data_IF_979004149553
#
_entry.id   IF_979004149553
#
_cell.length_a   1.000
_cell.length_b   1.000
_cell.length_c   1.000
_cell.angle_alpha   90.00
_cell.angle_beta   90.00
_cell.angle_gamma   90.00
#
_symmetry.space_group_name_H-M   'P 1'
#
loop_
_entity.id
_entity.type
_entity.pdbx_description
1 polymer ?
#
# COMPACT_ATOMS: atom_id res chain seq x y z
N UNK A 1 -10.01 1.35 -0.05
CA UNK A 1 -9.02 2.48 -1.21
C UNK A 1 -7.37 2.60 -0.66
N UNK A 2 -6.84 3.27 -1.20
CA UNK A 2 -5.41 3.85 -0.32
C UNK A 2 -5.42 4.26 0.08
N UNK A 3 -6.09 5.30 0.27
CA UNK A 3 -6.25 6.86 0.69
C UNK A 3 -6.46 6.50 2.15
N UNK A 4 -7.48 5.09 2.85
CA UNK A 4 -7.79 5.03 3.99
C UNK A 4 -6.68 4.32 4.50
N UNK A 5 -5.83 3.30 3.53
CA UNK A 5 -4.87 2.68 4.47
C UNK A 5 -3.67 3.55 4.45
N UNK A 6 -3.48 4.82 3.77
CA UNK A 6 -2.38 5.68 4.56
C UNK A 6 -2.92 5.95 6.12
N UNK A 7 -3.69 6.62 6.34
CA UNK A 7 -4.53 6.79 7.81
C UNK A 7 -4.04 5.86 8.29
N UNK A 8 -4.90 4.98 8.02
CA UNK A 8 -4.88 3.64 9.12
C UNK A 8 -3.26 2.83 9.74
N UNK A 9 -2.42 2.79 8.15
CA UNK A 9 -1.11 3.10 8.73
C UNK A 9 -0.63 4.30 9.86
N UNK A 10 -0.58 5.59 9.44
CA UNK A 10 -0.06 6.90 10.22
C UNK A 10 -0.69 6.31 11.64
N UNK A 11 -1.94 6.26 11.54
CA UNK A 11 -2.59 6.04 13.23
C UNK A 11 -2.04 4.75 14.10
N UNK A 12 -1.46 3.70 13.29
CA UNK A 12 -1.09 2.79 13.83
C UNK A 12 0.65 3.04 14.06
N UNK A 13 1.51 3.63 13.72
CA UNK A 13 2.49 4.55 13.60
C UNK A 13 2.40 4.76 14.87
N UNK A 14 1.55 6.08 15.15
CA UNK A 14 1.45 7.33 16.24
C UNK A 14 0.50 6.63 17.59
N UNK A 15 0.43 5.41 17.36
CA UNK A 15 -0.04 4.44 18.18
C UNK A 15 -1.55 4.81 18.83
N UNK A 16 -2.13 5.42 17.49
CA UNK A 16 -4.10 5.57 18.44
C UNK A 16 -5.28 4.15 17.50
N UNK A 17 -5.21 4.18 18.56
CA UNK A 17 -6.78 3.15 17.97
C UNK A 17 -7.80 3.75 17.60
N UNK A 18 -8.28 3.19 16.50
CA UNK A 18 -9.41 3.76 15.47
C UNK A 18 -10.35 2.40 15.49
N UNK A 19 -11.64 2.91 14.71
CA UNK A 19 -12.76 1.92 14.46
C UNK A 19 -12.72 1.61 12.93
N UNK A 20 -12.99 0.23 12.13
CA UNK A 20 -13.50 0.65 11.01
C UNK A 20 -14.81 -0.13 10.89
N UNK A 21 -15.52 0.36 9.96
CA UNK A 21 -16.66 0.12 9.27
C UNK A 21 -16.58 0.17 7.55
N UNK A 22 -17.10 -1.43 7.59
CA UNK A 22 -16.99 -2.15 6.39
C UNK A 22 -18.51 -2.85 5.58
N UNK A 23 -19.04 -2.24 4.77
CA UNK A 23 -20.26 -2.96 3.67
C UNK A 23 -19.29 -4.66 3.39
N UNK A 24 -20.16 -5.67 4.15
CA UNK A 24 -20.08 -7.10 4.23
C UNK A 24 -20.84 -7.93 3.01
N UNK A 25 -22.21 -7.26 3.44
CA UNK A 25 -23.03 -7.55 2.27
C UNK A 25 -24.10 -6.88 2.10
N UNK A 26 -24.64 -5.94 0.66
CA UNK A 26 -26.21 -5.83 -0.20
C UNK A 26 -27.06 -6.58 -0.88
N UNK A 27 -27.89 -6.13 -0.34
CA UNK A 27 -29.37 -6.65 -1.40
C UNK A 27 -30.04 -5.28 -1.56
N UNK A 28 -30.46 -5.31 -2.80
CA UNK A 28 -31.18 -4.46 -3.48
C UNK A 28 -30.40 -3.44 -3.77
N UNK A 29 -31.28 -1.87 -4.19
CA UNK A 29 -30.71 -0.73 -4.27
C UNK A 29 -29.96 -0.06 -3.00
N UNK A 30 -28.52 -0.61 -2.49
CA UNK A 30 -27.79 0.01 -1.49
C UNK A 30 -27.06 1.01 -1.99
N UNK A 31 -27.17 1.86 -0.74
CA UNK A 31 -26.06 3.08 -1.44
C UNK A 31 -24.75 3.20 -1.97
N UNK A 32 -24.30 1.91 -1.41
CA UNK A 32 -22.86 1.10 -1.68
C UNK A 32 -22.61 0.05 -1.98
N UNK A 33 -22.05 -0.79 -2.59
CA UNK A 33 -21.16 -2.07 -3.21
C UNK A 33 -20.77 -2.71 -1.71
N UNK A 34 -20.50 -4.13 -1.69
CA UNK A 34 -19.73 -4.49 -0.66
C UNK A 34 -18.63 -4.33 -0.94
N UNK A 35 -17.71 -4.13 -0.01
CA UNK A 35 -16.25 -4.16 0.15
C UNK A 35 -16.33 -2.37 0.42
N UNK A 36 -16.86 -1.59 0.49
CA UNK A 36 -17.11 0.19 1.00
C UNK A 36 -16.51 -0.24 2.47
N UNK A 37 -15.92 1.21 2.71
CA UNK A 37 -15.03 1.09 4.42
C UNK A 37 -15.26 2.63 4.24
N UNK A 38 -15.33 2.75 5.58
CA UNK A 38 -15.20 3.84 6.84
C UNK A 38 -14.57 3.87 7.59
N UNK A 39 -13.09 4.32 7.98
CA UNK A 39 -12.61 4.23 9.04
C UNK A 39 -12.63 5.66 10.05
N UNK A 40 -12.94 5.56 11.36
CA UNK A 40 -12.97 6.61 12.30
C UNK A 40 -12.18 6.84 13.61
N UNK A 41 -11.73 7.80 13.37
CA UNK A 41 -10.86 8.56 14.19
C UNK A 41 -11.55 8.60 16.03
N UNK A 42 -10.73 8.56 17.14
CA UNK A 42 -10.77 8.75 18.04
C UNK A 42 -11.58 10.50 18.38
N UNK A 43 -11.40 10.97 17.83
CA UNK A 43 -12.34 12.47 18.16
C UNK A 43 -13.13 12.39 17.17
N UNK A 44 -13.79 11.61 16.58
CA UNK A 44 -15.17 11.62 15.52
C UNK A 44 -14.89 11.24 14.12
N UNK A 45 -14.05 12.24 13.64
CA UNK A 45 -13.63 12.00 12.18
C UNK A 45 -13.94 11.43 11.40
N UNK A 46 -13.94 11.10 10.23
CA UNK A 46 -14.18 9.85 9.23
C UNK A 46 -13.13 9.77 8.10
N UNK A 47 -12.71 9.07 7.64
CA UNK A 47 -12.16 8.81 6.39
C UNK A 47 -12.90 8.08 5.31
N UNK A 48 -13.08 7.87 3.95
CA UNK A 48 -14.04 7.16 3.40
C UNK A 48 -15.50 6.78 3.30
N UNK A 49 -16.08 6.26 3.15
CA UNK A 49 -17.30 5.94 3.41
C UNK A 49 -18.37 4.58 3.10
N UNK A 50 -19.20 4.28 4.06
CA UNK A 50 -20.09 3.24 4.12
C UNK A 50 -21.43 3.01 3.18
N UNK A 51 -21.66 4.95 2.45
CA UNK A 51 -22.40 4.57 1.18
C UNK A 51 -23.46 6.46 1.71
N UNK A 52 -23.32 7.16 2.76
CA UNK A 52 -23.92 8.24 2.98
C UNK A 52 -25.00 8.22 3.41
N UNK A 53 -25.87 8.99 3.65
CA UNK A 53 -27.48 8.98 4.06
C UNK A 53 -27.48 8.65 5.53
N UNK A 54 -28.75 8.44 6.10
CA UNK A 54 -29.51 7.30 6.98
C UNK A 54 -27.90 6.74 7.13
N UNK A 55 -27.80 5.40 6.42
CA UNK A 55 -26.81 4.62 7.04
C UNK A 55 -25.75 4.84 7.75
N UNK A 56 -24.80 5.66 6.79
CA UNK A 56 -23.71 6.24 7.09
C UNK A 56 -23.80 6.55 8.37
N UNK A 57 -24.76 7.86 8.85
CA UNK A 57 -24.81 8.38 10.17
C UNK A 57 -25.25 7.30 11.51
N UNK A 58 -26.06 6.37 11.49
CA UNK A 58 -26.23 5.16 12.01
C UNK A 58 -24.61 4.33 12.17
N UNK A 59 -23.85 4.34 11.18
CA UNK A 59 -22.54 3.47 11.20
C UNK A 59 -22.37 4.29 12.47
N UNK A 60 -21.82 5.77 12.11
CA UNK A 60 -20.72 6.73 12.90
C UNK A 60 -21.51 6.89 14.44
N UNK A 61 -22.80 6.33 14.58
CA UNK A 61 -23.30 6.31 16.11
C UNK A 61 -22.44 4.85 16.67
N UNK A 62 -22.12 3.89 15.77
CA UNK A 62 -22.01 2.62 16.37
C UNK A 62 -20.58 2.49 16.37
N UNK A 63 -20.02 3.20 15.63
CA UNK A 63 -18.29 3.61 15.69
C UNK A 63 -17.93 3.77 17.05
N UNK A 64 -18.44 4.99 16.84
CA UNK A 64 -18.84 6.17 19.01
C UNK A 64 -18.81 4.94 19.93
N UNK A 65 -19.61 3.98 19.75
CA UNK A 65 -20.36 3.66 20.63
C UNK A 65 -19.19 2.35 20.78
N UNK A 66 -18.53 1.84 19.35
CA UNK A 66 -16.98 1.24 19.44
C UNK A 66 -16.27 1.51 20.45
N UNK A 67 -15.77 2.80 20.03
CA UNK A 67 -14.68 3.35 21.39
C UNK A 67 -14.93 3.23 22.58
N UNK A 68 -16.24 3.16 23.48
CA UNK A 68 -16.39 3.11 24.00
C UNK A 68 -16.50 1.20 24.75
N UNK A 69 -17.25 0.81 24.28
CA UNK A 69 -17.05 -1.02 24.55
C UNK A 69 -15.80 -1.39 23.98
N UNK A 70 -14.78 -0.84 23.28
CA UNK A 70 -13.83 -1.54 22.98
C UNK A 70 -14.35 -3.06 22.00
N UNK A 71 -15.12 -3.37 21.52
CA UNK A 71 -15.81 -4.36 20.92
C UNK A 71 -14.79 -5.05 19.92
N UNK A 72 -14.27 -5.70 19.82
CA UNK A 72 -13.14 -6.08 18.61
C UNK A 72 -13.45 -6.62 17.69
N UNK A 73 -14.92 -7.07 17.31
CA UNK A 73 -15.46 -7.30 16.09
C UNK A 73 -17.07 -7.19 16.23
N UNK A 74 -18.32 -6.59 15.52
CA UNK A 74 -19.52 -6.51 15.77
C UNK A 74 -20.25 -6.59 13.91
N UNK A 75 -21.25 -7.17 14.30
CA UNK A 75 -22.05 -6.72 12.72
C UNK A 75 -23.02 -6.60 12.97
N UNK A 76 -23.68 -5.89 12.50
CA UNK A 76 -25.39 -4.93 12.59
C UNK A 76 -25.50 -5.09 10.80
N UNK A 77 -26.68 -5.58 11.08
CA UNK A 77 -27.94 -5.85 9.84
C UNK A 77 -28.71 -4.20 9.99
N UNK A 78 -28.72 -3.72 8.69
CA UNK A 78 -29.79 -2.76 8.42
C UNK A 78 -30.44 -3.33 7.35
N UNK A 79 -31.99 -2.67 7.79
CA UNK A 79 -32.76 -2.64 6.42
C UNK A 79 -33.32 -1.21 6.49
N UNK A 80 -33.06 -0.71 5.42
CA UNK A 80 -33.49 0.51 4.58
C UNK A 80 -34.85 0.32 4.14
N UNK A 81 -36.09 0.68 5.03
CA UNK A 81 -37.10 0.54 4.28
C UNK A 81 -37.69 2.05 3.84
N UNK A 82 -38.59 1.50 2.55
CA UNK A 82 -38.89 2.74 2.18
C UNK A 82 -40.13 3.92 2.66
N UNK A 83 -40.25 3.39 4.11
CA UNK A 83 -41.20 4.06 4.74
C UNK A 83 -41.22 4.96 5.74
N UNK A 84 -39.55 5.00 6.13
CA UNK A 84 -39.10 5.66 6.65
C UNK A 84 -38.64 6.87 5.68
N UNK A 85 -38.65 7.12 4.53
CA UNK A 85 -38.83 8.10 3.33
C UNK A 85 -39.19 9.84 3.81
N UNK A 86 -39.25 9.93 5.35
CA UNK A 86 -39.90 11.45 5.77
C UNK A 86 -39.06 12.31 5.63
N UNK A 87 -39.05 12.64 4.26
CA UNK A 87 -38.57 14.67 4.07
C UNK A 87 -37.25 14.42 3.33
N UNK A 88 -36.25 13.49 3.11
CA UNK A 88 -35.53 13.96 2.28
C UNK A 88 -35.58 12.84 0.67
N UNK A 89 -35.41 13.52 -0.56
CA UNK A 89 -35.65 12.94 -1.42
C UNK A 89 -33.96 12.04 -1.63
N UNK A 90 -33.85 10.82 -1.00
CA UNK A 90 -32.76 9.75 -1.41
C UNK A 90 -33.32 8.23 -1.36
N UNK A 91 -33.66 7.90 -3.12
CA UNK A 91 -33.89 6.58 -3.62
C UNK A 91 -33.68 5.59 -3.31
N UNK A 92 -32.57 4.92 -1.90
CA UNK A 92 -32.21 4.19 -2.10
C UNK A 92 -32.53 3.10 -1.02
N UNK A 93 -33.31 1.96 -1.28
CA UNK A 93 -34.22 1.00 -0.45
C UNK A 93 -33.33 -0.12 -0.32
N UNK A 94 -32.90 -0.88 0.75
CA UNK A 94 -32.19 -2.01 0.37
C UNK A 94 -31.78 -2.31 1.74
N UNK A 95 -31.07 -3.80 1.75
CA UNK A 95 -30.30 -4.10 2.95
C UNK A 95 -29.26 -4.01 2.79
N UNK A 96 -28.37 -3.83 4.24
CA UNK A 96 -26.75 -3.36 4.44
C UNK A 96 -25.83 -4.51 5.76
N UNK A 97 -25.67 -5.00 5.55
CA UNK A 97 -24.58 -5.67 6.92
C UNK A 97 -23.53 -4.98 6.50
N UNK A 98 -22.96 -4.45 7.91
CA UNK A 98 -21.34 -3.76 8.20
C UNK A 98 -21.30 -4.49 9.43
N UNK A 99 -19.93 -4.80 9.08
CA UNK A 99 -19.07 -5.01 10.06
C UNK A 99 -18.03 -3.79 10.55
N UNK A 100 -18.13 -3.89 11.74
CA UNK A 100 -17.70 -2.92 12.37
C UNK A 100 -16.22 -3.42 13.93
N UNK A 101 -14.94 -3.07 13.55
CA UNK A 101 -13.64 -3.43 14.29
C UNK A 101 -13.06 -2.42 14.62
N UNK A 102 -12.65 -2.89 16.12
CA UNK A 102 -11.76 -1.56 17.14
C UNK A 102 -10.58 -2.64 17.08
N UNK A 103 -10.10 -1.72 16.24
CA UNK A 103 -8.51 -1.71 15.90
C UNK A 103 -7.50 -1.07 17.21
N UNK A 104 -6.70 -1.88 17.96
CA UNK A 104 -5.48 -1.51 18.72
C UNK A 104 -4.43 -1.10 17.92
N UNK A 105 -4.18 -0.13 18.26
CA UNK A 105 -2.36 0.20 17.27
C UNK A 105 -1.48 -0.76 17.62
N UNK A 106 -1.49 -0.68 18.77
CA UNK A 106 -0.43 -2.00 19.67
C UNK A 106 -0.56 -3.24 19.29
N UNK A 107 -1.73 -3.54 18.56
CA UNK A 107 -1.94 -4.85 17.96
C UNK A 107 -3.10 -5.03 17.05
N UNK A 108 -2.57 -4.35 16.31
CA UNK A 108 -3.37 -4.38 14.63
C UNK A 108 -4.40 -5.61 13.88
N UNK A 109 -3.48 -6.84 14.13
CA UNK A 109 -3.92 -8.29 14.02
C UNK A 109 -3.91 -8.62 12.90
N UNK A 110 -4.94 -9.18 12.16
CA UNK A 110 -4.99 -9.47 10.70
C UNK A 110 -5.51 -7.98 10.18
N UNK A 111 -6.13 -6.99 10.50
CA UNK A 111 -6.06 -5.67 9.76
C UNK A 111 -5.09 -5.43 8.81
N UNK A 112 -3.71 -5.61 9.05
CA UNK A 112 -2.67 -5.42 8.56
C UNK A 112 -2.46 -6.41 7.04
N UNK A 113 -2.91 -7.52 7.49
CA UNK A 113 -2.57 -8.12 5.97
C UNK A 113 -4.10 -7.48 5.06
N UNK A 114 -5.49 -7.43 5.68
CA UNK A 114 -6.85 -7.27 4.76
C UNK A 114 -6.52 -6.33 4.10
N UNK A 115 -5.95 -5.17 5.01
CA UNK A 115 -5.90 -3.72 4.39
C UNK A 115 -4.32 -4.22 3.93
N UNK A 116 -3.87 -4.29 2.93
CA UNK A 116 -2.95 -4.59 2.11
C UNK A 116 -2.41 -2.89 2.72
N UNK A 117 -1.18 -1.99 3.54
CA UNK A 117 -0.68 -1.33 3.71
C UNK A 117 0.22 -0.78 2.91
N UNK A 118 0.07 0.00 2.13
CA UNK A 118 0.82 0.92 1.30
C UNK A 118 1.55 -0.56 0.37
N UNK A 119 1.99 -0.48 -0.61
CA UNK A 119 3.20 -1.28 -1.43
C UNK A 119 4.20 -0.55 -0.89
N UNK A 120 5.30 -1.17 -0.74
CA UNK A 120 6.61 -0.94 -0.49
C UNK A 120 7.35 -0.80 -1.66
N UNK A 121 8.13 0.11 -2.44
CA UNK A 121 8.81 0.56 -3.15
C UNK A 121 10.30 0.46 -3.18
N UNK A 122 10.89 -0.10 -3.06
CA UNK A 122 12.31 -0.11 -3.25
C UNK A 122 13.22 0.21 -4.17
N UNK A 123 14.08 1.68 -3.68
CA UNK A 123 14.65 1.97 -5.09
C UNK A 123 16.06 1.83 -4.75
N UNK A 124 16.78 1.26 -5.79
CA UNK A 124 18.10 0.50 -5.82
C UNK A 124 19.43 2.00 -6.65
N UNK A 125 19.79 2.36 -5.81
CA UNK A 125 20.15 3.95 -6.55
C UNK A 125 19.80 5.48 -6.43
N UNK A 126 20.25 6.21 -4.98
CA UNK A 126 20.05 7.19 -4.91
C UNK A 126 19.82 8.41 -5.62
N UNK A 127 20.46 8.35 -6.88
CA UNK A 127 21.01 9.39 -8.05
C UNK A 127 19.68 10.09 -8.55
N UNK A 128 19.81 10.74 -9.11
CA UNK A 128 18.53 11.86 -9.66
C UNK A 128 17.44 11.33 -9.85
N UNK A 129 17.46 10.03 -10.87
CA UNK A 129 16.04 9.69 -10.65
C UNK A 129 15.69 9.00 -9.53
N UNK A 130 15.75 8.55 -9.05
CA UNK A 130 15.60 8.24 -7.57
C UNK A 130 14.93 9.80 -6.47
N UNK A 131 15.77 10.86 -7.17
CA UNK A 131 15.48 11.41 -5.58
C UNK A 131 14.22 12.14 -6.60
N UNK A 132 14.16 12.28 -7.37
CA UNK A 132 12.91 13.14 -8.44
C UNK A 132 11.99 11.78 -8.48
N UNK A 133 11.96 10.65 -8.42
CA UNK A 133 10.95 9.57 -8.56
C UNK A 133 10.63 9.43 -6.94
N UNK A 134 11.13 9.55 -5.76
CA UNK A 134 10.75 9.13 -4.73
C UNK A 134 9.50 9.88 -4.23
N UNK A 135 9.20 11.53 -4.45
CA UNK A 135 8.06 11.99 -3.83
C UNK A 135 7.38 11.60 -4.65
N UNK A 136 7.09 11.41 -5.95
CA UNK A 136 5.83 10.88 -6.97
C UNK A 136 5.64 9.43 -6.47
N UNK A 137 6.53 8.74 -6.26
CA UNK A 137 5.90 7.45 -5.17
C UNK A 137 5.08 7.20 -4.16
N UNK A 138 5.72 8.27 -3.03
CA UNK A 138 4.78 8.71 -1.99
C UNK A 138 3.67 9.09 -2.12
N UNK A 139 3.54 10.00 -2.77
CA UNK A 139 2.37 11.06 -3.23
C UNK A 139 1.07 9.94 -4.06
N UNK A 140 1.82 8.51 -4.13
CA UNK A 140 0.53 7.86 -4.69
C UNK A 140 0.32 6.59 -3.66
N UNK A 141 1.14 6.46 -2.70
CA UNK A 141 0.53 6.00 -0.95
C UNK A 141 1.93 4.85 -0.91
N UNK A 142 2.86 4.68 -1.85
CA UNK A 142 4.07 4.10 -1.51
C UNK A 142 4.81 4.48 -0.45
N UNK A 143 4.73 3.28 0.42
CA UNK A 143 6.47 3.34 1.29
C UNK A 143 7.63 3.20 0.50
N UNK A 144 8.45 4.22 0.59
CA UNK A 144 9.73 4.50 0.10
C UNK A 144 11.23 3.57 0.99
N UNK A 145 12.03 2.98 0.04
CA UNK A 145 13.31 2.69 0.55
C UNK A 145 14.32 3.00 -0.20
N UNK A 146 14.91 3.73 0.06
CA UNK A 146 16.09 3.89 -0.93
C UNK A 146 17.60 3.36 -0.57
N UNK A 147 18.30 2.55 -1.70
CA UNK A 147 19.27 2.22 -1.11
C UNK A 147 20.27 2.61 -1.97
N UNK A 148 21.70 2.92 -1.79
CA UNK A 148 23.01 3.29 -2.84
C UNK A 148 24.07 3.05 -1.87
N UNK A 149 25.16 2.29 -2.49
CA UNK A 149 26.74 2.14 -2.30
C UNK A 149 27.31 3.51 -1.79
N UNK A 150 26.75 4.71 -1.52
CA UNK A 150 27.17 6.20 -1.11
C UNK A 150 25.91 6.25 -0.36
N UNK A 151 27.19 6.80 1.10
CA UNK A 151 26.37 7.77 2.26
C UNK A 151 25.52 9.20 1.79
N UNK A 152 26.20 9.69 0.97
CA UNK A 152 25.42 11.16 0.11
C UNK A 152 24.74 10.70 -0.64
N UNK A 153 24.01 9.71 -1.29
CA UNK A 153 22.92 9.36 -2.19
C UNK A 153 21.85 8.33 -0.75
N UNK A 154 22.38 8.03 0.20
CA UNK A 154 20.96 7.16 0.76
C UNK A 154 21.29 7.90 2.02
N UNK A 155 20.72 9.01 2.85
CA UNK A 155 20.66 9.88 3.24
C UNK A 155 19.08 10.50 3.97
N UNK A 156 18.74 10.47 4.96
CA UNK A 156 17.83 10.93 5.75
C UNK A 156 17.42 12.50 5.34
N UNK A 157 18.71 13.39 4.79
CA UNK A 157 18.94 14.68 4.40
C UNK A 157 18.30 14.81 2.92
N UNK A 158 18.38 13.99 2.29
CA UNK A 158 18.29 13.87 0.77
C UNK A 158 17.10 13.19 0.74
N UNK A 159 16.69 12.17 1.21
CA UNK A 159 15.31 11.68 1.44
C UNK A 159 14.66 11.66 2.77
N UNK A 160 14.17 12.49 2.84
CA UNK A 160 14.13 13.16 4.66
C UNK A 160 12.40 12.96 4.72
N UNK A 161 11.58 12.06 3.68
CA UNK A 161 10.29 11.41 3.67
C UNK A 161 10.77 9.75 3.41
N UNK A 162 11.24 9.07 3.21
CA UNK A 162 11.65 8.27 2.81
C UNK A 162 11.40 7.33 4.21
N UNK A 163 10.98 6.16 4.68
CA UNK A 163 10.76 5.26 5.35
C UNK A 163 11.93 5.05 5.50
N UNK A 164 12.85 4.24 4.81
CA UNK A 164 14.23 4.56 5.74
C UNK A 164 15.06 4.49 3.75
N UNK A 165 16.58 4.82 4.62
CA UNK A 165 17.70 5.02 3.74
C UNK A 165 18.70 3.90 4.36
N UNK A 166 19.21 3.05 3.17
CA UNK A 166 20.10 2.12 3.45
C UNK A 166 21.51 2.11 2.71
N UNK A 167 22.69 2.41 3.50
CA UNK A 167 24.02 2.35 3.00
C UNK A 167 24.38 0.60 2.79
N UNK A 168 24.59 0.55 1.54
CA UNK A 168 25.71 -1.14 1.69
C UNK A 168 27.10 -0.70 1.28
N UNK A 169 27.30 -1.71 1.63
CA UNK A 169 28.96 -1.91 1.25
C UNK A 169 29.34 -2.08 -0.48
N UNK A 170 28.39 -3.09 -0.89
CA UNK A 170 28.25 -3.24 -2.18
C UNK A 170 26.80 -3.81 -2.98
N UNK A 171 26.20 -3.93 -3.76
CA UNK A 171 25.39 -4.31 -4.15
C UNK A 171 25.35 -5.71 -4.34
N UNK A 172 25.71 -6.34 -4.04
CA UNK A 172 25.43 -7.86 -3.91
C UNK A 172 24.76 -8.49 -2.41
N UNK A 173 25.17 -7.57 -1.82
CA UNK A 173 24.17 -7.54 -0.56
C UNK A 173 23.31 -6.48 -0.02
N UNK A 174 22.69 -6.26 -1.32
CA UNK A 174 21.95 -4.63 -1.48
C UNK A 174 20.36 -4.92 -0.73
N UNK A 175 20.08 -6.83 -0.36
CA UNK A 175 18.92 -7.14 0.02
C UNK A 175 18.54 -7.93 1.37
N UNK A 176 20.00 -7.72 2.28
CA UNK A 176 20.37 -8.52 3.38
C UNK A 176 19.55 -7.89 4.80
N UNK A 177 19.37 -6.32 4.14
CA UNK A 177 18.58 -5.56 5.79
C UNK A 177 17.16 -5.55 4.92
N UNK A 178 16.71 -5.87 4.00
CA UNK A 178 15.44 -5.91 3.48
C UNK A 178 14.12 -6.90 3.27
N UNK A 179 13.01 -6.67 3.72
CA UNK A 179 12.26 -7.97 3.21
C UNK A 179 11.25 -7.59 2.41
N UNK A 180 11.56 -7.94 0.69
CA UNK A 180 10.69 -8.27 -0.36
C UNK A 180 9.86 -9.28 -0.29
N UNK A 181 8.34 -8.95 -0.77
CA UNK A 181 7.17 -9.61 -0.54
C UNK A 181 6.57 -9.18 -1.90
N UNK A 182 5.60 -10.53 -1.62
CA UNK A 182 4.40 -10.18 -3.58
C UNK A 182 3.84 -9.16 -3.69
N UNK A 183 3.73 -8.19 -2.80
CA UNK A 183 3.47 -7.14 -2.72
C UNK A 183 4.61 -5.76 -3.11
N UNK A 184 5.73 -5.85 -3.12
CA UNK A 184 7.27 -5.13 -2.75
C UNK A 184 7.24 -4.96 -4.93
N UNK A 185 7.68 -3.51 -4.83
CA UNK A 185 8.18 -2.94 -6.07
C UNK A 185 9.45 -2.79 -5.83
N UNK A 186 10.56 -3.12 -6.90
CA UNK A 186 11.72 -3.17 -7.36
C UNK A 186 12.17 -2.45 -8.21
N UNK A 187 12.69 -1.34 -8.01
CA UNK A 187 12.89 -0.21 -8.60
C UNK A 187 14.54 0.16 -8.80
N UNK A 188 15.02 -0.33 -9.91
CA UNK A 188 16.81 -0.39 -10.31
C UNK A 188 17.38 0.65 -11.03
N UNK A 189 18.03 1.85 -10.14
CA UNK A 189 18.22 2.97 -11.14
C UNK A 189 19.86 3.59 -10.28
N UNK A 190 20.82 2.29 -10.61
CA UNK A 190 21.86 2.43 -10.21
C UNK A 190 22.33 2.85 -11.18
N UNK A 191 23.83 3.76 -10.57
CA UNK A 191 24.55 4.80 -11.52
C UNK A 191 25.48 3.57 -12.73
N UNK A 192 25.28 2.52 -12.44
CA UNK A 192 25.73 1.72 -13.20
C UNK A 192 25.57 -0.11 -13.59
N UNK A 193 25.66 -0.21 -15.18
CA UNK A 193 24.56 -1.31 -15.17
C UNK A 193 25.85 -2.90 -14.13
N UNK A 194 27.30 -2.72 -13.94
CA UNK A 194 27.57 -3.27 -12.60
C UNK A 194 26.45 -3.86 -11.62
N UNK A 195 25.93 -2.30 -11.33
CA UNK A 195 25.09 -2.56 -10.08
C UNK A 195 23.77 -2.70 -10.64
N UNK A 196 23.41 -2.78 -11.18
CA UNK A 196 21.93 -2.97 -11.96
C UNK A 196 22.22 -4.78 -12.21
N UNK A 197 23.26 -4.83 -12.63
CA UNK A 197 23.21 -6.83 -12.43
C UNK A 197 22.66 -7.48 -11.25
N UNK A 198 23.86 -7.03 -10.79
CA UNK A 198 23.83 -7.32 -8.99
C UNK A 198 22.76 -6.92 -8.18
N UNK A 199 21.94 -6.28 -8.52
CA UNK A 199 20.50 -5.97 -7.86
C UNK A 199 19.49 -6.77 -8.41
N UNK A 200 19.69 -6.64 -9.97
CA UNK A 200 18.93 -8.01 -10.39
C UNK A 200 18.68 -9.31 -10.52
N UNK A 201 19.94 -9.87 -10.05
CA UNK A 201 20.06 -11.19 -10.05
C UNK A 201 19.46 -11.50 -8.18
N UNK A 202 19.37 -10.75 -7.74
CA UNK A 202 19.18 -10.82 -5.91
C UNK A 202 17.19 -10.91 -6.39
N UNK A 203 16.93 -9.68 -7.26
CA UNK A 203 15.49 -9.52 -7.27
C UNK A 203 15.02 -10.88 -8.31
N UNK A 204 15.51 -11.17 -8.87
CA UNK A 204 14.90 -12.48 -9.40
C UNK A 204 14.50 -13.87 -8.53
N UNK A 205 15.19 -13.75 -7.66
CA UNK A 205 15.47 -15.04 -6.59
C UNK A 205 14.25 -14.41 -5.75
N UNK A 206 13.48 -14.03 -5.90
CA UNK A 206 12.39 -13.34 -4.83
C UNK A 206 10.97 -13.15 -5.72
N UNK A 207 10.01 -13.34 -4.47
CA UNK A 207 8.83 -13.18 -5.64
C UNK A 207 8.32 -11.34 -4.74
N UNK A 208 8.25 -10.65 -5.96
CA UNK A 208 7.57 -9.16 -5.80
C UNK A 208 6.53 -8.60 -7.44
N UNK A 209 5.87 -7.65 -6.66
CA UNK A 209 4.68 -7.09 -7.38
C UNK A 209 5.35 -6.79 -8.89
N UNK A 210 6.34 -6.14 -8.85
CA UNK A 210 7.00 -5.36 -10.12
C UNK A 210 8.64 -5.33 -10.02
N UNK A 211 9.08 -5.30 -11.34
CA UNK A 211 10.59 -5.20 -11.39
C UNK A 211 11.27 -4.39 -12.20
N UNK A 212 11.25 -3.08 -12.29
CA UNK A 212 11.58 -2.04 -13.09
C UNK A 212 12.98 -2.03 -13.45
N UNK A 213 13.49 -1.04 -14.49
CA UNK A 213 15.00 -1.10 -14.32
C UNK A 213 15.05 -0.47 -15.67
N UNK A 214 16.44 0.80 -15.19
CA UNK A 214 16.43 1.73 -16.07
C UNK A 214 17.33 1.70 -17.26
N UNK A 215 17.83 1.67 -18.42
CA UNK A 215 18.81 1.39 -19.25
C UNK A 215 18.20 1.41 -20.45
N UNK A 216 18.80 1.94 -21.50
CA UNK A 216 18.62 1.38 -23.10
C UNK A 216 18.40 0.39 -23.46
N UNK A 217 17.83 -0.34 -24.22
CA UNK A 217 17.37 -1.64 -24.91
C UNK A 217 18.98 -2.24 -24.95
N UNK A 218 19.52 -1.51 -25.60
CA UNK A 218 20.65 -2.30 -26.03
C UNK A 218 21.99 -2.80 -24.76
N UNK A 219 21.58 -1.57 -23.81
CA UNK A 219 22.24 -2.57 -22.42
C UNK A 219 21.55 -3.00 -22.03
N UNK A 220 20.41 -3.60 -21.87
CA UNK A 220 19.54 -4.24 -20.69
C UNK A 220 19.49 -5.68 -21.84
N UNK A 221 19.44 -5.93 -22.80
CA UNK A 221 19.86 -7.15 -23.50
C UNK A 221 21.17 -7.45 -23.30
N UNK A 222 22.39 -6.64 -23.02
CA UNK A 222 23.15 -7.12 -22.33
C UNK A 222 23.15 -8.01 -21.27
N UNK A 223 22.37 -7.03 -20.32
CA UNK A 223 22.16 -8.05 -18.97
C UNK A 223 21.40 -9.18 -18.99
N UNK A 224 20.53 -9.03 -19.63
CA UNK A 224 20.07 -10.32 -19.78
C UNK A 224 20.42 -11.55 -20.74
N UNK A 225 21.38 -11.45 -22.03
CA UNK A 225 22.35 -12.30 -22.27
C UNK A 225 23.39 -12.95 -20.69
N UNK A 226 23.89 -12.06 -20.07
CA UNK A 226 24.57 -12.65 -18.86
C UNK A 226 23.76 -13.17 -18.17
N UNK A 227 22.41 -12.56 -17.57
CA UNK A 227 21.63 -13.65 -16.69
C UNK A 227 20.85 -15.21 -17.24
N UNK A 228 21.15 -15.20 -18.26
CA UNK A 228 20.60 -16.31 -19.15
C UNK A 228 21.65 -17.17 -19.19
N UNK A 229 23.13 -17.19 -19.16
CA UNK A 229 24.52 -17.66 -19.28
C UNK A 229 24.44 -18.11 -17.73
N UNK A 230 24.11 -17.63 -16.72
CA UNK A 230 23.92 -17.61 -15.14
C UNK A 230 22.57 -18.63 -14.93
N UNK A 231 21.78 -19.12 -15.90
CA UNK A 231 20.34 -20.11 -15.24
C UNK A 231 19.65 -19.29 -15.38
N UNK A 232 19.24 -17.84 -15.54
CA UNK A 232 18.21 -17.08 -16.05
C UNK A 232 17.16 -17.77 -16.82
N UNK A 233 15.72 -17.97 -16.24
CA UNK A 233 14.72 -18.63 -17.46
C UNK A 233 14.67 -17.57 -18.16
N UNK A 234 14.07 -17.38 -19.27
CA UNK A 234 13.22 -16.45 -20.69
C UNK A 234 11.95 -15.96 -19.98
N UNK A 235 11.23 -16.55 -19.25
CA UNK A 235 10.29 -16.22 -18.12
C UNK A 235 10.57 -15.35 -16.60
N UNK A 236 11.29 -15.70 -16.02
CA UNK A 236 12.15 -14.68 -15.07
C UNK A 236 12.50 -13.30 -16.22
N UNK A 237 13.50 -13.72 -16.75
CA UNK A 237 13.63 -12.17 -17.92
C UNK A 237 12.55 -11.34 -18.09
N UNK A 238 11.35 -12.11 -18.83
CA UNK A 238 10.00 -11.55 -18.92
C UNK A 238 9.33 -10.53 -17.77
N UNK A 239 9.15 -11.04 -16.84
CA UNK A 239 8.87 -9.86 -15.55
C UNK A 239 9.46 -9.06 -15.70
N UNK A 240 10.69 -8.43 -15.82
CA UNK A 240 11.67 -6.79 -16.13
C UNK A 240 10.79 -6.24 -16.60
N UNK A 241 10.41 -5.37 -16.41
CA UNK A 241 9.68 -3.52 -16.90
C UNK A 241 11.28 -2.47 -17.51
N UNK A 242 11.85 -3.30 -18.59
CA UNK A 242 12.81 -1.98 -18.66
C UNK A 242 13.24 -2.08 -20.80
N UNK A 243 13.52 -0.82 -21.32
CA UNK A 243 13.46 0.55 -19.82
C UNK A 243 12.35 0.77 -18.81
N UNK A 244 12.63 0.86 -18.10
CA UNK A 244 11.58 1.40 -17.16
C UNK A 244 10.83 2.99 -17.47
N UNK A 245 9.43 3.12 -17.43
CA UNK A 245 8.91 4.04 -17.74
C UNK A 245 7.69 3.77 -19.08
N UNK A 246 7.20 4.75 -19.58
CA UNK A 246 6.44 4.50 -20.71
C UNK A 246 6.86 4.51 -21.51
N UNK A 247 6.31 3.65 -22.80
CA UNK A 247 6.93 3.55 -24.56
C UNK A 247 6.42 4.70 -25.37
#
# INVERSE_FOLDING_TARGET
>A
SEQLSYYARDLIEQGQDFVIAKVVDTKGSAPRKKGAVMLMKKDGSTIGTVGGGLLEAETEKLCRKTFETKEKTHIYDFTLDEKQKGALDMGCGGDATIQIDYIKAADPGDFVKEFKLASTAYIFGGGHVAYALEPVLRHIDFRTVVIDDREEYANSERFPHAERTIVVDDFDHSFDDIDVDEDSYIIIVTRGHRGDLKVLRQALKRQSAYIGMIGSRRKNRLLYDTLMEEGVTEDQIAQIHAPIGLD
#
